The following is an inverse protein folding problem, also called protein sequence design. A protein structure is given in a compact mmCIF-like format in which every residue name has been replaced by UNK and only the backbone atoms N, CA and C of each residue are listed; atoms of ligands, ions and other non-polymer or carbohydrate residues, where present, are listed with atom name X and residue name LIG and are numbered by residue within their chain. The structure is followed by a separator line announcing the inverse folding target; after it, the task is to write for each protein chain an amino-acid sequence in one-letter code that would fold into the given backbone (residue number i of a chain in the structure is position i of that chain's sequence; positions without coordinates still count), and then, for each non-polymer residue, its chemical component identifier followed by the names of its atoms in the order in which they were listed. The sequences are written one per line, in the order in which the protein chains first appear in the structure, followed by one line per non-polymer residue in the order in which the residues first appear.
data_IF_176392828215
#
_entry.id   IF_176392828215
#
_cell.length_a   1.000
_cell.length_b   1.000
_cell.length_c   1.000
_cell.angle_alpha   90.00
_cell.angle_beta   90.00
_cell.angle_gamma   90.00
#
_symmetry.space_group_name_H-M   'P 1'
#
loop_
_entity.id
_entity.type
_entity.pdbx_description
1 polymer ?
#
# COMPACT_ATOMS: atom_id res chain seq x y z
N UNK A 1 -31.86 -2.55 15.95
CA UNK A 1 -30.56 -2.45 16.25
C UNK A 1 -30.02 -1.66 17.31
N UNK A 2 -29.62 -2.51 18.08
CA UNK A 2 -29.16 -2.13 19.71
C UNK A 2 -28.27 -1.30 19.54
N UNK A 3 -28.33 0.14 20.27
CA UNK A 3 -27.67 1.11 20.28
C UNK A 3 -26.37 0.82 21.51
N UNK A 4 -25.39 0.32 20.40
CA UNK A 4 -24.35 -0.31 21.64
C UNK A 4 -22.91 0.76 21.10
N UNK A 5 -22.24 1.06 22.09
CA UNK A 5 -20.85 1.65 21.77
C UNK A 5 -19.73 0.55 21.73
N UNK A 6 -18.82 0.86 20.78
CA UNK A 6 -17.70 0.15 20.65
C UNK A 6 -16.82 0.01 21.32
N UNK A 7 -16.33 -1.05 22.10
CA UNK A 7 -15.01 -1.05 22.96
C UNK A 7 -13.85 -1.12 21.66
N UNK A 8 -14.28 -2.10 21.01
CA UNK A 8 -13.31 -2.84 19.99
C UNK A 8 -13.64 -3.46 18.74
N UNK A 9 -12.79 -2.81 17.40
CA UNK A 9 -13.22 -3.72 16.50
C UNK A 9 -11.88 -4.54 16.06
N UNK A 10 -12.10 -5.99 15.46
CA UNK A 10 -11.20 -7.17 15.35
C UNK A 10 -11.14 -7.30 13.41
N UNK A 11 -9.84 -7.50 13.74
CA UNK A 11 -9.71 -7.43 11.88
C UNK A 11 -8.70 -8.77 12.14
N UNK A 12 -8.58 -9.68 10.75
CA UNK A 12 -7.66 -10.20 10.51
C UNK A 12 -5.98 -9.75 10.08
N UNK A 13 -5.07 -10.56 9.80
CA UNK A 13 -4.33 -9.56 9.61
C UNK A 13 -3.33 -10.74 8.73
N UNK A 14 -2.89 -10.73 7.50
CA UNK A 14 -2.26 -11.36 6.42
C UNK A 14 -1.14 -10.57 6.32
N UNK A 15 -0.32 -11.34 5.80
CA UNK A 15 1.47 -10.18 5.32
C UNK A 15 1.50 -10.85 4.33
N UNK A 16 1.65 -10.27 3.47
CA UNK A 16 1.65 -10.76 1.94
C UNK A 16 3.12 -9.98 1.38
N UNK A 17 4.08 -10.91 1.20
CA UNK A 17 5.22 -10.78 0.24
C UNK A 17 5.52 -11.81 -0.89
N UNK A 18 6.52 -11.54 -1.94
CA UNK A 18 7.22 -12.32 -3.12
C UNK A 18 7.61 -13.40 -2.57
N UNK A 19 8.25 -13.00 -1.15
CA UNK A 19 8.90 -13.93 0.30
C UNK A 19 8.46 -14.35 1.28
N UNK A 20 8.47 -15.37 1.65
CA UNK A 20 7.80 -15.85 2.85
C UNK A 20 8.03 -15.14 3.85
N UNK A 21 7.05 -14.12 4.98
CA UNK A 21 8.01 -13.16 5.96
C UNK A 21 7.97 -14.09 6.98
N UNK A 22 8.44 -14.02 8.21
CA UNK A 22 8.73 -14.34 9.38
C UNK A 22 9.17 -13.38 10.66
N UNK A 23 9.08 -13.22 11.45
CA UNK A 23 8.81 -12.57 12.72
C UNK A 23 9.69 -12.88 14.07
N UNK A 24 10.46 -12.40 14.56
CA UNK A 24 11.26 -12.33 15.98
C UNK A 24 10.42 -12.81 16.42
N UNK A 25 11.01 -13.62 17.84
CA UNK A 25 10.28 -13.61 19.20
C UNK A 25 10.33 -12.30 19.99
N UNK A 26 9.44 -12.11 20.38
CA UNK A 26 9.01 -10.25 21.18
C UNK A 26 8.59 -9.22 20.16
N UNK A 27 8.36 -9.67 18.28
CA UNK A 27 8.44 -8.67 17.73
C UNK A 27 6.98 -8.31 18.07
N UNK A 28 5.69 -9.22 18.39
CA UNK A 28 4.67 -8.78 18.74
C UNK A 28 4.30 -9.12 20.37
N UNK A 29 3.26 -8.37 20.74
CA UNK A 29 2.24 -7.56 20.47
C UNK A 29 2.67 -6.34 19.93
N UNK A 30 2.59 -5.48 18.65
CA UNK A 30 3.05 -3.93 18.70
C UNK A 30 1.71 -3.07 18.57
N UNK A 31 1.86 -1.96 19.53
CA UNK A 31 0.92 -0.64 19.88
C UNK A 31 0.99 0.27 19.39
N UNK A 32 -0.07 0.70 18.73
CA UNK A 32 -0.13 2.18 17.57
C UNK A 32 -1.12 2.74 18.17
N UNK A 33 -0.85 4.76 18.68
CA UNK A 33 -1.90 5.69 19.00
C UNK A 33 -1.98 6.39 17.46
N UNK A 34 -3.08 6.42 16.94
CA UNK A 34 -3.67 7.58 15.81
C UNK A 34 -4.64 8.21 15.92
N UNK A 35 -5.16 9.21 16.11
CA UNK A 35 -6.12 10.00 15.69
C UNK A 35 -7.12 9.45 16.23
N UNK A 36 -7.31 9.44 17.99
CA UNK A 36 -7.70 9.15 19.05
C UNK A 36 -8.33 7.31 18.70
N UNK A 37 -7.76 6.51 18.15
CA UNK A 37 -7.51 4.84 18.12
C UNK A 37 -6.51 5.04 18.80
N UNK A 38 -6.85 3.46 19.67
CA UNK A 38 -5.45 2.79 19.99
C UNK A 38 -5.45 1.37 19.06
N UNK A 39 -4.59 1.06 19.10
CA UNK A 39 -4.53 -0.03 17.68
C UNK A 39 -3.53 -1.26 18.35
N UNK A 40 -3.71 -2.10 18.40
CA UNK A 40 -3.00 -3.33 19.03
C UNK A 40 -3.21 -4.22 18.23
N UNK A 41 -1.46 -4.86 17.41
CA UNK A 41 -1.57 -5.50 16.25
C UNK A 41 -0.59 -6.75 17.15
N UNK A 42 -1.26 -8.07 16.84
CA UNK A 42 -0.84 -9.45 16.78
C UNK A 42 -0.10 -9.93 15.27
N UNK A 43 0.55 -10.81 14.97
CA UNK A 43 0.91 -11.95 14.32
C UNK A 43 0.08 -11.75 12.70
N UNK A 44 -1.20 -11.96 13.54
CA UNK A 44 -2.09 -12.65 12.67
C UNK A 44 -3.97 -11.66 13.01
N UNK A 45 -3.83 -11.05 13.67
CA UNK A 45 -5.11 -10.29 14.20
C UNK A 45 -4.74 -8.27 15.11
N UNK A 46 -5.51 -7.59 14.11
CA UNK A 46 -5.74 -6.24 14.96
C UNK A 46 -6.78 -5.67 15.13
N UNK A 47 -6.64 -5.32 17.10
CA UNK A 47 -7.55 -4.88 17.71
C UNK A 47 -7.33 -3.09 17.68
N UNK A 48 -8.68 -2.61 17.27
CA UNK A 48 -8.80 -1.23 16.95
C UNK A 48 -9.65 -0.94 18.03
N UNK A 49 -8.91 -0.01 19.14
CA UNK A 49 -10.21 0.86 19.97
C UNK A 49 -10.25 2.27 19.83
N UNK A 50 -11.29 2.66 20.03
CA UNK A 50 -11.59 4.42 19.38
C UNK A 50 -11.76 4.86 21.32
N UNK A 51 -10.90 6.28 20.99
CA UNK A 51 -10.77 6.84 22.43
C UNK A 51 -12.47 7.67 22.73
N UNK A 52 -13.32 7.67 21.48
CA UNK A 52 -14.42 8.49 21.66
C UNK A 52 -15.23 7.13 21.70
N UNK A 53 -16.42 7.41 22.25
CA UNK A 53 -17.54 6.35 22.47
C UNK A 53 -18.25 6.39 20.58
N UNK A 54 -18.45 5.56 20.03
CA UNK A 54 -18.83 5.26 18.75
C UNK A 54 -19.85 4.21 18.53
N UNK A 55 -20.72 4.36 17.58
CA UNK A 55 -21.17 3.10 17.16
C UNK A 55 -20.36 2.09 15.65
N UNK A 56 -20.89 0.54 15.50
CA UNK A 56 -20.24 0.03 15.26
C UNK A 56 -19.89 0.65 13.48
N UNK A 57 -21.19 0.76 12.09
CA UNK A 57 -20.43 1.28 11.38
C UNK A 57 -19.48 2.38 11.53
N UNK A 58 -20.09 4.12 12.33
CA UNK A 58 -19.17 4.71 12.34
C UNK A 58 -18.08 4.71 12.89
N UNK A 59 -17.47 3.90 13.42
CA UNK A 59 -16.59 3.88 13.78
C UNK A 59 -15.36 2.61 13.02
N UNK A 60 -16.42 1.95 12.54
CA UNK A 60 -15.75 1.25 11.31
C UNK A 60 -15.16 2.37 10.14
N UNK A 61 -16.12 3.36 9.74
CA UNK A 61 -16.04 3.79 8.57
C UNK A 61 -14.39 5.06 8.86
N UNK A 62 -14.47 5.63 10.60
CA UNK A 62 -13.63 6.18 10.81
C UNK A 62 -12.16 5.38 10.80
N UNK A 63 -12.06 4.55 10.79
CA UNK A 63 -11.00 3.46 11.07
C UNK A 63 -9.96 3.06 9.93
N UNK A 64 -11.22 2.34 8.98
CA UNK A 64 -10.65 1.76 8.14
C UNK A 64 -9.68 2.75 6.99
N UNK A 65 -10.04 3.79 6.92
CA UNK A 65 -9.04 5.17 5.99
C UNK A 65 -7.61 5.35 6.59
N UNK A 66 -7.61 5.12 8.08
CA UNK A 66 -5.79 4.65 8.29
C UNK A 66 -5.35 3.51 8.33
N UNK A 67 -5.88 2.61 8.15
CA UNK A 67 -5.90 0.92 8.22
C UNK A 67 -4.86 1.00 6.39
N UNK A 68 -6.23 1.22 5.64
CA UNK A 68 -5.42 1.51 4.46
C UNK A 68 -4.92 2.67 4.11
N UNK A 69 -4.48 3.49 4.84
CA UNK A 69 -3.43 4.34 4.63
C UNK A 69 -1.69 3.80 4.82
N UNK A 70 -1.88 3.17 6.45
CA UNK A 70 -0.72 2.30 6.52
C UNK A 70 -0.44 0.40 5.31
N UNK A 71 -1.61 0.82 5.26
CA UNK A 71 -1.74 -0.77 4.12
C UNK A 71 -0.44 -0.29 2.99
N UNK A 72 -0.91 1.05 2.54
CA UNK A 72 -0.55 1.70 1.07
C UNK A 72 1.18 2.09 1.49
N UNK A 73 1.27 2.80 2.73
CA UNK A 73 2.56 2.82 3.03
C UNK A 73 3.32 1.68 3.12
N UNK A 74 3.13 0.63 3.48
CA UNK A 74 3.83 -0.70 3.80
C UNK A 74 3.91 -0.82 2.61
N UNK A 75 3.29 -1.26 1.85
CA UNK A 75 3.56 -2.00 0.10
C UNK A 75 4.47 -0.92 -0.47
N UNK A 76 4.20 0.76 -0.25
CA UNK A 76 5.06 0.98 -1.18
C UNK A 76 6.48 1.20 -1.03
N UNK A 77 6.86 1.74 0.33
CA UNK A 77 8.26 2.01 1.04
C UNK A 77 8.88 0.74 1.57
N UNK A 78 8.11 -0.18 2.06
CA UNK A 78 8.62 -1.52 2.56
C UNK A 78 8.64 -2.64 1.42
N UNK A 79 7.61 -2.67 0.24
CA UNK A 79 7.26 -3.58 -0.36
C UNK A 79 6.49 -4.61 0.54
N UNK A 80 6.05 -4.33 1.26
CA UNK A 80 5.09 -5.52 2.06
C UNK A 80 3.55 -4.67 1.80
N UNK A 81 2.78 -6.26 1.74
CA UNK A 81 1.32 -6.05 1.76
C UNK A 81 0.89 -6.64 2.92
N UNK A 82 0.25 -5.97 3.44
CA UNK A 82 -0.95 -5.94 4.65
C UNK A 82 -2.21 -6.16 4.35
N UNK A 83 -3.08 -7.29 4.37
CA UNK A 83 -4.42 -6.95 4.03
C UNK A 83 -4.94 -7.75 5.20
N UNK A 84 -6.40 -6.56 5.46
CA UNK A 84 -6.98 -6.72 6.61
C UNK A 84 -8.24 -6.70 6.45
N UNK A 85 -8.93 -7.59 7.26
CA UNK A 85 -10.44 -8.34 6.73
C UNK A 85 -11.01 -7.79 7.82
N UNK A 86 -12.38 -7.28 8.09
CA UNK A 86 -12.96 -6.94 9.37
C UNK A 86 -13.25 -8.36 9.51
N UNK A 87 -13.27 -8.19 10.77
CA UNK A 87 -14.04 -9.78 11.65
C UNK A 87 -15.64 -9.38 12.91
N UNK A 88 -15.18 -8.32 12.98
CA UNK A 88 -16.66 -7.77 13.79
C UNK A 88 -16.19 -6.86 15.13
N UNK A 89 -17.08 -6.38 15.98
CA UNK A 89 -16.63 -5.52 17.07
C UNK A 89 -16.81 -6.45 18.67
N UNK A 90 -16.18 -5.97 19.91
CA UNK A 90 -16.97 -5.98 20.78
C UNK A 90 -17.69 -4.28 20.97
N UNK A 91 -19.05 -4.82 21.56
CA UNK A 91 -20.19 -3.84 21.81
C UNK A 91 -20.74 -3.81 23.06
N UNK A 92 -20.40 -2.97 23.70
CA UNK A 92 -21.03 -2.57 24.88
C UNK A 92 -22.20 -1.94 24.74
N UNK A 93 -23.37 -2.55 25.68
CA UNK A 93 -24.64 -1.81 25.29
C UNK A 93 -24.68 -0.35 26.04
N UNK A 94 -25.54 0.70 25.78
CA UNK A 94 -25.48 1.86 26.27
C UNK A 94 -26.84 1.97 26.99
N UNK A 95 -26.54 0.66 28.63
CA UNK A 95 -27.61 0.72 29.74
C UNK A 95 -28.47 0.43 29.66
N UNK A 96 -29.16 -0.76 29.46
CA UNK A 96 -29.58 -1.28 31.01
C UNK A 96 -28.80 -2.77 30.83
N UNK A 97 -27.84 -3.47 32.03
CA UNK A 97 -28.58 -4.45 32.53
C UNK A 97 -28.25 -5.59 31.88
N UNK A 98 -27.86 -5.80 30.69
CA UNK A 98 -27.34 -7.36 29.65
C UNK A 98 -25.59 -7.23 29.49
N UNK A 99 -24.75 -7.73 30.06
CA UNK A 99 -23.79 -7.84 29.24
C UNK A 99 -24.26 -8.55 28.28
N UNK A 100 -24.37 -8.11 27.00
CA UNK A 100 -24.16 -9.33 25.60
C UNK A 100 -22.63 -9.62 25.30
N UNK A 101 -22.47 -10.19 25.40
CA UNK A 101 -21.20 -11.36 24.51
C UNK A 101 -21.49 -11.66 23.19
N UNK A 102 -21.42 -10.71 21.96
CA UNK A 102 -21.50 -11.53 20.46
C UNK A 102 -19.83 -11.76 20.61
N UNK A 103 -19.97 -13.25 19.61
CA UNK A 103 -18.62 -14.13 19.55
C UNK A 103 -18.52 -13.55 18.52
N UNK A 104 -16.53 -13.28 18.78
CA UNK A 104 -15.75 -13.53 17.45
C UNK A 104 -15.93 -14.37 16.95
N UNK A 105 -15.52 -14.63 15.90
CA UNK A 105 -15.76 -16.09 14.92
C UNK A 105 -14.64 -16.33 14.47
N UNK A 106 -14.06 -17.73 15.34
CA UNK A 106 -12.61 -18.25 15.10
C UNK A 106 -12.78 -18.41 13.53
N UNK A 107 -11.82 -17.66 12.77
CA UNK A 107 -11.53 -18.47 11.36
C UNK A 107 -10.13 -19.15 11.77
N UNK A 108 -10.42 -20.23 11.12
CA UNK A 108 -9.10 -21.69 10.72
C UNK A 108 -8.43 -21.09 10.18
N UNK A 109 -6.85 -20.64 11.19
CA UNK A 109 -5.88 -20.80 10.13
C UNK A 109 -5.53 -21.58 8.88
N UNK A 110 -5.55 -21.63 7.88
CA UNK A 110 -4.92 -22.62 6.92
C UNK A 110 -3.55 -22.78 7.15
N UNK A 111 -3.12 -24.09 7.49
CA UNK A 111 -1.60 -24.34 7.16
C UNK A 111 -1.26 -24.19 5.82
N UNK A 112 0.37 -23.40 5.46
CA UNK A 112 0.85 -23.16 4.46
C UNK A 112 1.77 -24.66 4.90
N UNK A 113 1.84 -25.68 3.61
CA UNK A 113 2.73 -26.76 3.62
C UNK A 113 3.39 -26.47 1.87
N UNK A 114 4.56 -26.12 2.14
CA UNK A 114 5.44 -26.83 0.74
C UNK A 114 6.76 -25.85 1.25
N UNK A 115 7.61 -26.51 1.45
CA UNK A 115 9.38 -26.55 2.06
C UNK A 115 9.77 -26.62 0.33
N UNK A 116 10.52 -25.72 -0.55
CA UNK A 116 11.20 -25.85 -1.53
C UNK A 116 12.30 -24.21 -0.97
N UNK A 117 13.24 -24.42 -0.98
CA UNK A 117 14.39 -23.32 -0.63
C UNK A 117 14.19 -21.67 -0.57
N UNK A 118 13.26 -20.93 -0.44
CA UNK A 118 12.84 -19.78 -0.11
C UNK A 118 13.36 -18.90 0.21
N UNK A 119 13.92 -17.73 -0.06
CA UNK A 119 14.57 -16.92 0.79
C UNK A 119 13.24 -16.11 1.79
N UNK A 120 13.81 -16.33 2.95
CA UNK A 120 12.96 -15.90 4.35
C UNK A 120 13.19 -14.62 4.15
N UNK A 121 12.18 -13.55 4.39
CA UNK A 121 12.56 -12.80 5.49
C UNK A 121 12.41 -12.68 6.73
N UNK A 122 13.13 -12.41 7.46
CA UNK A 122 13.17 -12.13 8.78
C UNK A 122 13.08 -11.22 9.09
N UNK A 123 11.95 -10.63 9.91
CA UNK A 123 12.00 -8.80 10.41
C UNK A 123 11.97 -9.28 12.27
N UNK A 124 12.21 -8.04 12.65
CA UNK A 124 12.33 -7.74 14.11
C UNK A 124 11.26 -6.94 14.83
N UNK A 125 10.49 -6.26 14.20
CA UNK A 125 9.24 -5.76 14.49
C UNK A 125 8.22 -5.26 13.76
N UNK A 126 6.94 -4.98 13.80
CA UNK A 126 6.01 -5.01 12.52
C UNK A 126 6.07 -3.30 12.08
N UNK A 127 6.50 -2.70 10.95
CA UNK A 127 6.70 -1.72 10.60
C UNK A 127 6.11 -0.48 11.49
N UNK A 128 6.85 0.53 11.74
CA UNK A 128 5.77 1.45 12.42
C UNK A 128 4.85 2.57 11.32
N UNK A 129 4.00 2.77 11.32
CA UNK A 129 3.31 3.74 10.59
C UNK A 129 3.66 5.02 10.66
N UNK A 130 4.26 5.58 9.42
CA UNK A 130 3.99 7.19 8.72
C UNK A 130 2.57 7.55 8.96
N UNK A 131 1.70 7.80 9.76
CA UNK A 131 0.27 8.09 9.57
C UNK A 131 0.03 9.57 9.13
N UNK A 132 1.03 10.35 8.51
CA UNK A 132 1.49 11.32 7.34
C UNK A 132 0.89 11.17 5.85
N UNK A 133 0.77 9.87 5.40
CA UNK A 133 0.83 9.48 4.22
C UNK A 133 -0.51 9.31 4.30
N UNK A 134 -1.39 9.30 3.02
CA UNK A 134 -2.90 9.41 2.39
C UNK A 134 -3.03 8.41 1.37
N UNK A 135 -3.84 7.35 1.60
CA UNK A 135 -4.51 6.56 -0.02
C UNK A 135 -5.48 7.39 -0.48
N UNK A 136 -4.98 8.05 -1.50
CA UNK A 136 -6.68 8.45 -2.11
C UNK A 136 -6.68 7.84 -3.35
N UNK A 137 -8.03 7.99 -4.42
CA UNK A 137 -8.20 7.15 -5.46
C UNK A 137 -6.97 7.00 -6.60
N UNK A 138 -6.07 8.29 -6.87
CA UNK A 138 -5.11 8.21 -7.59
C UNK A 138 -4.02 7.17 -7.49
N UNK A 139 -3.82 7.26 -5.68
CA UNK A 139 -2.68 6.37 -5.35
C UNK A 139 -3.17 4.94 -5.10
N UNK A 140 -4.03 5.19 -5.10
CA UNK A 140 -4.81 3.11 -4.79
C UNK A 140 -5.09 2.87 -6.06
N UNK A 141 -5.32 3.80 -7.13
CA UNK A 141 -5.12 3.12 -8.41
C UNK A 141 -3.66 3.21 -8.49
N UNK A 142 -2.80 3.76 -8.73
CA UNK A 142 -1.49 3.09 -8.86
C UNK A 142 -0.68 2.04 -8.79
N UNK A 143 -1.11 1.46 -6.98
CA UNK A 143 -0.81 0.47 -6.83
C UNK A 143 -1.41 -0.56 -6.77
N UNK A 144 -3.04 -0.47 -6.80
CA UNK A 144 -3.63 -1.68 -7.50
C UNK A 144 -3.72 -2.15 -8.75
N UNK A 145 -3.86 -0.84 -10.33
CA UNK A 145 -3.50 -1.47 -11.54
C UNK A 145 -2.15 -1.07 -12.35
N UNK A 146 -1.14 -0.87 -10.95
CA UNK A 146 0.04 -0.76 -11.81
C UNK A 146 0.82 -1.01 -11.01
N UNK A 147 1.43 -1.10 -9.83
CA UNK A 147 2.46 -1.92 -8.96
C UNK A 147 2.35 -2.79 -8.51
N UNK A 148 0.93 -3.55 -8.15
CA UNK A 148 0.96 -5.03 -7.71
C UNK A 148 1.08 -5.88 -9.03
N UNK A 149 0.89 -5.50 -10.30
CA UNK A 149 0.50 -6.60 -11.26
C UNK A 149 2.17 -5.96 -12.23
N UNK A 150 2.87 -4.95 -11.76
CA UNK A 150 4.33 -4.82 -12.14
C UNK A 150 4.92 -5.74 -11.05
N UNK A 151 4.64 -5.88 -10.47
CA UNK A 151 5.63 -6.80 -8.90
C UNK A 151 5.04 -8.11 -9.18
N UNK A 152 3.92 -8.57 -9.49
CA UNK A 152 3.73 -9.62 -9.64
C UNK A 152 3.94 -10.68 -11.01
N UNK A 153 4.43 -9.91 -11.80
CA UNK A 153 4.89 -9.94 -13.75
C UNK A 153 3.39 -10.24 -14.48
N UNK A 154 2.53 -9.96 -13.94
CA UNK A 154 1.04 -10.28 -14.74
C UNK A 154 0.84 -8.78 -15.44
N UNK A 155 1.63 -7.82 -15.18
CA UNK A 155 1.43 -6.61 -16.34
C UNK A 155 3.22 -6.36 -16.65
N UNK A 156 3.44 -6.59 -18.07
CA UNK A 156 4.83 -6.08 -18.40
C UNK A 156 5.47 -4.79 -18.39
N UNK A 157 6.61 -4.55 -17.78
CA UNK A 157 6.87 -3.43 -17.64
C UNK A 157 6.79 -1.50 -18.46
N UNK A 158 6.76 -2.36 -19.62
CA UNK A 158 6.82 -1.16 -20.69
C UNK A 158 4.99 -0.92 -20.55
N UNK A 159 4.32 -1.59 -20.04
CA UNK A 159 2.77 -1.31 -20.47
C UNK A 159 2.49 -0.67 -18.49
N UNK A 160 3.16 -1.20 -17.78
CA UNK A 160 3.06 -0.19 -16.21
C UNK A 160 3.38 1.34 -16.23
N UNK A 161 4.81 1.26 -17.40
CA UNK A 161 4.96 2.40 -17.27
C UNK A 161 4.43 3.41 -18.33
N UNK A 162 3.94 2.86 -19.52
CA UNK A 162 2.75 3.97 -20.23
C UNK A 162 1.73 4.02 -18.97
N UNK A 163 1.03 2.95 -18.64
CA UNK A 163 0.20 3.38 -17.88
C UNK A 163 0.13 4.38 -17.05
N UNK A 164 1.16 4.41 -16.45
CA UNK A 164 1.78 5.27 -14.69
C UNK A 164 1.40 6.70 -15.38
N UNK A 165 2.46 7.43 -16.24
CA UNK A 165 2.74 8.19 -17.19
C UNK A 165 1.42 8.77 -17.94
N UNK A 166 0.30 8.14 -18.43
CA UNK A 166 -0.35 8.52 -18.92
C UNK A 166 -1.49 8.98 -17.53
N UNK A 167 -1.54 8.24 -16.59
CA UNK A 167 -2.44 8.83 -16.11
C UNK A 167 -1.45 9.85 -14.86
N UNK A 168 -0.51 10.24 -14.47
CA UNK A 168 0.28 11.02 -13.56
C UNK A 168 -0.14 12.26 -14.31
N UNK A 169 -0.05 12.16 -16.16
CA UNK A 169 -0.27 13.19 -16.86
C UNK A 169 -1.78 13.96 -16.72
N UNK A 170 -2.66 13.58 -16.42
CA UNK A 170 -4.22 13.05 -16.47
C UNK A 170 -4.07 14.22 -14.86
N UNK A 171 -3.84 13.23 -14.27
CA UNK A 171 -3.61 13.82 -12.85
C UNK A 171 -2.94 15.66 -12.43
N UNK A 172 -1.97 15.45 -13.05
CA UNK A 172 -1.69 16.46 -13.14
C UNK A 172 -2.06 18.01 -13.90
N UNK A 173 -3.28 17.32 -14.77
CA UNK A 173 -3.80 18.14 -16.15
C UNK A 173 -4.86 18.93 -15.05
N UNK A 174 -5.56 18.29 -14.08
CA UNK A 174 -6.41 18.82 -13.01
C UNK A 174 -5.80 20.12 -12.57
N UNK A 175 -4.55 20.45 -12.61
CA UNK A 175 -3.90 21.45 -11.79
C UNK A 175 -2.81 22.18 -12.86
N UNK A 176 -1.88 23.67 -12.00
CA UNK A 176 -1.48 24.39 -12.96
C UNK A 176 0.06 23.92 -12.72
N UNK A 177 0.16 22.71 -12.71
CA UNK A 177 1.41 21.87 -12.84
C UNK A 177 1.81 20.85 -13.63
N UNK A 178 2.74 20.76 -14.09
CA UNK A 178 3.00 19.33 -15.17
C UNK A 178 3.26 18.39 -14.16
N UNK A 179 3.60 16.94 -14.30
CA UNK A 179 3.08 15.32 -13.71
C UNK A 179 5.14 15.90 -13.40
N UNK A 180 5.95 16.34 -14.14
CA UNK A 180 7.09 16.51 -13.68
C UNK A 180 7.57 17.21 -12.53
N UNK A 181 7.18 18.42 -12.50
CA UNK A 181 6.96 19.52 -11.58
C UNK A 181 6.07 19.24 -10.45
N UNK A 182 5.16 18.68 -10.44
CA UNK A 182 4.14 18.08 -8.99
C UNK A 182 5.03 16.62 -8.27
N UNK A 183 6.00 16.18 -8.88
CA UNK A 183 6.10 14.55 -8.75
C UNK A 183 7.92 15.29 -7.97
N UNK A 184 8.49 16.70 -8.00
CA UNK A 184 10.20 16.37 -8.06
C UNK A 184 10.82 16.23 -9.28
N UNK A 185 10.54 16.02 -10.29
CA UNK A 185 11.20 15.49 -11.37
C UNK A 185 11.66 16.03 -12.48
N UNK A 186 12.64 15.98 -13.29
CA UNK A 186 13.46 16.59 -14.44
C UNK A 186 12.00 16.36 -15.46
N UNK A 187 11.65 17.53 -16.17
CA UNK A 187 10.93 16.55 -17.80
C UNK A 187 11.91 15.74 -18.66
N UNK A 188 12.73 15.32 -18.59
CA UNK A 188 13.81 14.72 -19.11
C UNK A 188 13.74 13.45 -18.76
N UNK A 189 13.64 13.01 -16.71
CA UNK A 189 13.64 12.11 -16.70
C UNK A 189 11.97 11.34 -16.57
N UNK A 190 10.66 12.52 -16.39
CA UNK A 190 9.53 11.65 -16.95
C UNK A 190 9.27 11.21 -18.35
N UNK A 191 9.88 12.02 -19.09
CA UNK A 191 10.11 11.62 -20.71
C UNK A 191 10.52 10.54 -20.82
N UNK A 192 11.54 9.93 -19.87
CA UNK A 192 12.54 8.84 -20.90
C UNK A 192 11.75 7.64 -20.11
N UNK A 193 10.84 7.67 -18.62
CA UNK A 193 9.94 6.66 -18.29
C UNK A 193 8.83 6.70 -19.29
N UNK A 194 7.56 7.47 -19.70
CA UNK A 194 6.96 8.09 -20.85
C UNK A 194 7.50 7.24 -22.14
N UNK A 195 8.37 7.59 -22.56
CA UNK A 195 9.45 6.90 -24.17
C UNK A 195 9.64 5.46 -23.52
N UNK A 196 10.72 5.14 -22.86
CA UNK A 196 10.47 4.06 -22.89
C UNK A 196 9.10 2.78 -22.45
N UNK A 197 8.06 3.33 -22.25
CA UNK A 197 6.67 2.91 -21.67
C UNK A 197 6.13 2.74 -23.10
N UNK A 198 5.95 4.33 -23.87
CA UNK A 198 5.55 3.67 -25.59
C UNK A 198 6.68 2.56 -26.55
N UNK A 199 7.39 2.20 -25.61
CA UNK A 199 7.98 1.11 -26.86
C UNK A 199 7.08 -0.19 -26.81
N UNK A 200 6.98 -0.33 -28.50
CA UNK A 200 6.28 -1.03 -28.78
C UNK A 200 6.60 -2.77 -28.98
N UNK A 201 7.17 -3.06 -28.51
CA UNK A 201 7.92 -4.93 -28.91
C UNK A 201 6.57 -5.70 -27.70
N UNK A 202 6.44 -5.18 -27.01
CA UNK A 202 5.33 -6.06 -25.66
C UNK A 202 4.02 -5.19 -26.30
N UNK A 203 3.35 -4.13 -26.79
CA UNK A 203 2.63 -3.74 -27.07
C UNK A 203 1.98 -3.95 -28.64
N UNK A 204 2.62 -3.91 -29.85
CA UNK A 204 2.50 -4.05 -31.10
C UNK A 204 3.65 -4.32 -31.60
N UNK A 205 3.73 -5.38 -32.99
CA UNK A 205 4.80 -5.44 -33.67
C UNK A 205 4.73 -4.68 -34.52
N UNK A 206 6.31 -3.73 -34.77
CA UNK A 206 6.85 -3.01 -35.76
C UNK A 206 8.07 -3.10 -36.32
N UNK A 207 8.27 -3.24 -37.62
CA UNK A 207 9.87 -3.61 -37.67
C UNK A 207 10.74 -2.61 -37.13
N UNK A 208 10.38 -1.47 -36.21
CA UNK A 208 10.79 -0.52 -35.66
C UNK A 208 11.10 -0.85 -34.36
N UNK A 209 10.19 -1.98 -33.69
CA UNK A 209 10.78 -1.92 -32.63
C UNK A 209 11.54 -2.19 -31.80
N UNK A 210 11.95 -1.46 -30.49
CA UNK A 210 13.12 -2.01 -30.09
C UNK A 210 13.13 -2.32 -29.16
N UNK A 211 13.12 -3.93 -28.74
CA UNK A 211 12.88 -4.91 -27.40
C UNK A 211 14.11 -4.06 -26.38
N UNK A 212 13.22 -3.31 -25.23
CA UNK A 212 13.84 -3.12 -23.72
C UNK A 212 15.07 -4.47 -23.45
N UNK A 213 16.18 -3.60 -23.36
CA UNK A 213 17.44 -4.76 -22.67
C UNK A 213 17.08 -5.14 -21.40
N UNK A 214 17.11 -5.91 -20.75
CA UNK A 214 17.06 -6.41 -18.88
C UNK A 214 17.61 -5.36 -18.32
N UNK A 215 18.91 -4.16 -18.36
CA UNK A 215 19.18 -3.50 -17.57
C UNK A 215 17.97 -2.71 -17.78
N UNK A 216 17.14 -1.87 -19.38
CA UNK A 216 16.27 -1.14 -19.19
C UNK A 216 14.80 -1.37 -18.65
N UNK A 217 14.73 -2.62 -18.77
CA UNK A 217 13.34 -3.01 -17.71
C UNK A 217 13.58 -2.79 -16.39
N UNK A 218 14.63 -3.14 -16.11
CA UNK A 218 15.18 -2.96 -14.35
C UNK A 218 15.08 -1.33 -14.14
N UNK A 219 16.04 -1.02 -14.61
CA UNK A 219 15.64 0.59 -14.29
C UNK A 219 14.86 0.92 -14.50
N UNK A 220 13.77 0.59 -15.73
CA UNK A 220 12.15 1.39 -15.73
C UNK A 220 11.79 0.95 -14.45
N UNK A 221 11.60 -0.08 -14.19
CA UNK A 221 10.97 -0.50 -13.00
C UNK A 221 11.24 -0.14 -11.60
N UNK A 222 12.45 0.27 -11.81
CA UNK A 222 12.95 0.95 -10.57
C UNK A 222 12.35 2.33 -10.48
N UNK A 223 12.52 3.00 -11.59
CA UNK A 223 12.07 4.50 -11.95
C UNK A 223 10.47 4.54 -11.88
N UNK A 224 9.58 3.35 -12.37
CA UNK A 224 7.74 3.26 -11.82
C UNK A 224 7.77 3.34 -10.49
N UNK A 225 8.16 2.41 -9.59
CA UNK A 225 7.91 2.14 -8.17
C UNK A 225 8.80 3.90 -7.27
N UNK A 226 9.58 4.53 -7.88
CA UNK A 226 9.79 5.76 -7.31
C UNK A 226 8.77 6.96 -7.95
N UNK A 227 8.29 6.53 -8.80
CA UNK A 227 7.49 7.65 -9.56
C UNK A 227 5.94 7.63 -8.66
N UNK A 228 5.47 6.10 -8.13
CA UNK A 228 4.36 5.58 -7.50
C UNK A 228 5.12 6.56 -5.81
N UNK A 229 6.20 6.21 -5.54
CA UNK A 229 6.10 6.95 -3.96
C UNK A 229 6.46 8.29 -4.15
N UNK A 230 6.61 8.81 -4.93
CA UNK A 230 6.77 10.76 -5.05
C UNK A 230 4.90 11.07 -5.40
N UNK A 231 4.55 10.31 -5.97
CA UNK A 231 3.29 10.41 -6.21
C UNK A 231 2.33 10.17 -4.52
N UNK A 232 2.10 9.33 -4.27
CA UNK A 232 1.65 9.19 -2.34
C UNK A 232 1.99 10.46 -1.51
N UNK A 233 3.81 10.57 -1.97
CA UNK A 233 4.00 12.29 -1.05
C UNK A 233 3.35 13.37 -1.31
N UNK A 234 3.27 13.47 -2.74
CA UNK A 234 2.71 14.52 -2.92
C UNK A 234 1.16 14.99 -3.05
N UNK A 235 0.50 13.43 -3.29
CA UNK A 235 -0.84 13.46 -2.71
C UNK A 235 -1.31 13.88 -0.88
N UNK A 236 0.30 13.61 -0.03
CA UNK A 236 -0.32 13.37 1.20
C UNK A 236 -0.08 15.02 1.72
N UNK A 237 0.34 15.64 0.67
CA UNK A 237 0.64 16.52 0.91
C UNK A 237 2.41 17.21 0.88
N UNK A 238 3.10 16.09 1.79
CA UNK A 238 4.38 15.91 1.52
C UNK A 238 5.46 16.50 0.56
N UNK A 239 6.50 16.54 0.81
CA UNK A 239 7.78 16.92 0.01
C UNK A 239 7.87 15.53 -0.70
N UNK A 240 7.79 15.79 -2.23
CA UNK A 240 8.32 14.20 -2.96
C UNK A 240 9.78 13.84 -2.93
N UNK A 241 10.68 14.35 -2.09
CA UNK A 241 11.84 13.83 -1.74
C UNK A 241 12.86 14.93 -2.53
N UNK A 242 14.39 15.02 -2.84
CA UNK A 242 15.12 15.81 -3.66
C UNK A 242 14.63 15.92 -5.12
N UNK A 243 14.89 16.84 -5.91
CA UNK A 243 14.64 16.98 -7.00
C UNK A 243 15.39 15.54 -7.99
N UNK A 244 14.92 14.72 -9.01
CA UNK A 244 15.45 13.48 -9.76
C UNK A 244 15.75 14.01 -11.34
N UNK A 245 17.14 14.52 -11.57
CA UNK A 245 17.27 14.88 -13.21
C UNK A 245 17.49 13.67 -13.85
N UNK A 246 17.83 13.18 -14.96
CA UNK A 246 18.32 12.29 -15.89
C UNK A 246 19.61 11.71 -15.31
N UNK A 247 20.60 12.40 -15.06
CA UNK A 247 21.40 11.58 -14.09
C UNK A 247 20.83 10.74 -12.95
N UNK A 248 20.33 10.97 -12.24
CA UNK A 248 19.53 9.90 -11.40
C UNK A 248 18.71 8.65 -11.60
N UNK A 249 18.58 8.68 -13.34
CA UNK A 249 18.17 7.53 -13.62
C UNK A 249 18.77 5.87 -12.98
N UNK A 250 17.49 5.41 -12.77
CA UNK A 250 18.28 4.07 -11.62
C UNK A 250 19.40 3.53 -12.44
N UNK A 251 20.31 3.30 -12.47
CA UNK A 251 21.63 2.38 -12.95
C UNK A 251 21.09 0.83 -12.58
N UNK A 252 21.24 -0.14 -13.30
CA UNK A 252 21.29 -1.54 -12.94
C UNK A 252 21.64 -2.30 -12.14
#
# INVERSE_FOLDING_TARGET
METGQVRMLHFAVEWVDQHPVTWLEGAFPASYEVEGWKLTLTETRLAAAPAAPMIEDEARSAVMPLLDTWSAELEVDQRLVVMLYYLGADVEPVTTGAKGTVASADFATASATAFDATVVIQRDAPPQPDWSWRDTDVTKAARTMCLRPLRSGTRPIADAAYWLSTHLKRWAADGDQTAAERLNVSSGYFNKVSQLGARSDERKVSTASLTLSAEDKESLRRAVEVLIRRLHLAESGLHPGPHLDLSDWPAS
#
